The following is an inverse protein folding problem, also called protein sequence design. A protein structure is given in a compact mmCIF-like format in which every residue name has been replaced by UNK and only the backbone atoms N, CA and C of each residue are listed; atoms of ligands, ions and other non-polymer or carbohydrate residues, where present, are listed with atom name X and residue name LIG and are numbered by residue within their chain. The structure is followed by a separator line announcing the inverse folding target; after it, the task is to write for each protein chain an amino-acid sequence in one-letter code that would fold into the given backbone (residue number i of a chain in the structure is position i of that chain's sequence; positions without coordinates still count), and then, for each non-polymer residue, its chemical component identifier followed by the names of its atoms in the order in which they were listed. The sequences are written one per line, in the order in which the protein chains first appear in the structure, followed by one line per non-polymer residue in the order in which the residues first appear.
data_IF_520568889707
#
_entry.id   IF_520568889707
#
_cell.length_a   1.000
_cell.length_b   1.000
_cell.length_c   1.000
_cell.angle_alpha   90.00
_cell.angle_beta   90.00
_cell.angle_gamma   90.00
#
_symmetry.space_group_name_H-M   'P 1'
#
loop_
_entity.id
_entity.type
_entity.pdbx_description
1 polymer ?
#
# COMPACT_ATOMS: atom_id res chain seq x y z
N UNK A 1 -29.55 36.46 14.89
CA UNK A 1 -27.68 36.12 14.90
C UNK A 1 -27.73 34.28 14.98
N UNK A 2 -28.12 33.60 13.78
CA UNK A 2 -28.03 32.12 13.93
C UNK A 2 -26.15 31.89 14.12
N UNK A 3 -25.87 31.52 15.15
CA UNK A 3 -24.43 30.95 15.58
C UNK A 3 -23.83 29.99 14.64
N UNK A 4 -22.49 29.84 14.47
CA UNK A 4 -22.24 28.56 13.38
C UNK A 4 -22.65 27.24 14.13
N UNK A 5 -23.41 26.51 13.14
CA UNK A 5 -23.45 25.17 13.45
C UNK A 5 -21.96 24.04 13.68
N UNK A 6 -22.33 23.97 15.18
CA UNK A 6 -21.49 23.27 16.11
C UNK A 6 -21.77 21.73 15.40
N UNK A 7 -21.28 21.16 14.61
CA UNK A 7 -20.95 19.43 14.14
C UNK A 7 -21.17 18.91 15.23
N UNK A 8 -22.08 18.10 14.65
CA UNK A 8 -22.81 16.91 15.92
C UNK A 8 -21.56 15.94 15.76
N UNK A 9 -21.45 15.14 16.96
CA UNK A 9 -20.04 14.10 16.80
C UNK A 9 -20.09 13.17 15.75
N UNK A 10 -21.22 12.80 15.46
CA UNK A 10 -21.29 11.75 14.20
C UNK A 10 -20.80 12.35 13.12
N UNK A 11 -21.33 13.81 12.40
CA UNK A 11 -21.08 14.24 11.08
C UNK A 11 -19.14 14.28 11.69
N UNK A 12 -18.80 14.47 12.60
CA UNK A 12 -17.22 14.69 12.59
C UNK A 12 -16.49 13.25 12.43
N UNK A 13 -17.13 12.29 13.44
CA UNK A 13 -16.73 11.04 13.02
C UNK A 13 -16.69 10.37 11.89
N UNK A 14 -17.90 10.59 10.64
CA UNK A 14 -17.89 10.38 9.22
C UNK A 14 -17.14 11.09 8.63
N UNK A 15 -16.78 12.47 9.03
CA UNK A 15 -15.72 13.37 7.70
C UNK A 15 -13.92 12.77 8.38
N UNK A 16 -13.73 12.51 9.72
CA UNK A 16 -13.03 11.68 9.74
C UNK A 16 -12.28 10.39 8.83
N UNK A 17 -13.41 9.61 8.59
CA UNK A 17 -13.20 8.15 7.74
C UNK A 17 -13.63 8.43 6.36
N UNK A 18 -14.26 9.49 6.13
CA UNK A 18 -13.93 10.10 4.54
C UNK A 18 -12.19 10.53 3.95
N UNK A 19 -11.73 11.48 4.95
CA UNK A 19 -10.56 11.74 4.79
C UNK A 19 -9.85 10.83 4.96
N UNK A 20 -10.00 9.60 5.98
CA UNK A 20 -8.79 8.58 5.77
C UNK A 20 -9.16 7.41 4.36
N UNK A 21 -10.05 7.69 3.46
CA UNK A 21 -10.66 7.46 2.52
C UNK A 21 -10.08 7.83 1.36
N UNK A 22 -9.87 9.12 1.83
CA UNK A 22 -9.35 10.13 0.48
C UNK A 22 -8.33 10.03 0.77
N UNK A 23 -7.34 9.96 1.43
CA UNK A 23 -5.73 9.86 1.77
C UNK A 23 -5.39 8.44 1.35
N UNK A 24 -6.10 7.25 1.53
CA UNK A 24 -5.75 6.24 1.13
C UNK A 24 -5.92 6.42 -0.48
N UNK A 25 -6.77 6.44 -0.97
CA UNK A 25 -6.93 6.64 -2.40
C UNK A 25 -6.38 7.62 -3.21
N UNK A 26 -5.79 8.71 -2.55
CA UNK A 26 -4.50 9.42 -3.20
C UNK A 26 -3.41 8.79 -3.21
N UNK A 27 -2.99 8.18 -1.88
CA UNK A 27 -2.56 7.05 -1.82
C UNK A 27 -1.52 6.37 -2.91
N UNK A 28 -2.84 5.42 -2.77
CA UNK A 28 -2.90 4.56 -4.02
C UNK A 28 -2.53 5.00 -5.11
N UNK A 29 -3.33 5.84 -5.83
CA UNK A 29 -3.13 6.37 -6.99
C UNK A 29 -1.42 7.06 -6.96
N UNK A 30 -0.97 7.61 -6.48
CA UNK A 30 0.73 8.23 -6.47
C UNK A 30 1.35 6.98 -6.10
N UNK A 31 0.95 5.73 -5.46
CA UNK A 31 2.02 4.52 -5.70
C UNK A 31 1.78 3.44 -7.08
N UNK A 32 0.76 3.76 -7.44
CA UNK A 32 0.48 2.75 -8.68
C UNK A 32 1.37 3.63 -10.08
N UNK A 33 1.03 4.90 -9.55
CA UNK A 33 1.61 5.93 -10.59
C UNK A 33 4.01 6.05 -10.65
N UNK A 34 3.65 6.00 -9.22
CA UNK A 34 5.23 5.57 -9.38
C UNK A 34 5.31 4.09 -9.97
N UNK A 35 4.96 3.18 -9.06
CA UNK A 35 5.01 1.67 -9.42
C UNK A 35 5.30 1.37 -11.16
N UNK A 36 4.79 1.86 -12.05
CA UNK A 36 4.44 2.32 -13.79
C UNK A 36 5.93 3.04 -14.40
N UNK A 37 6.64 3.67 -13.29
CA UNK A 37 7.80 4.67 -13.69
C UNK A 37 8.45 3.80 -13.01
N UNK A 38 8.42 2.74 -11.97
CA UNK A 38 9.75 2.48 -11.74
C UNK A 38 9.56 0.55 -12.32
N UNK A 39 9.03 -0.08 -12.80
CA UNK A 39 8.74 -1.43 -14.19
C UNK A 39 9.74 -0.54 -15.11
N UNK A 40 9.71 0.52 -15.99
CA UNK A 40 10.16 0.91 -17.04
C UNK A 40 11.48 1.64 -16.57
N UNK A 41 11.81 1.53 -15.32
CA UNK A 41 13.31 1.71 -14.84
C UNK A 41 13.91 0.15 -14.62
N UNK A 42 13.01 -0.87 -14.12
CA UNK A 42 13.46 -2.30 -13.73
C UNK A 42 13.66 -2.94 -15.29
N UNK A 43 13.31 -2.11 -16.75
CA UNK A 43 13.69 -3.14 -17.72
C UNK A 43 14.71 -2.38 -18.48
N UNK A 44 15.28 -0.97 -17.88
CA UNK A 44 16.36 -0.84 -18.59
C UNK A 44 17.69 -0.65 -17.48
N UNK A 45 17.54 -1.30 -16.54
CA UNK A 45 18.50 -0.94 -15.75
C UNK A 45 18.13 -2.48 -14.66
N UNK A 46 19.34 -2.64 -13.60
CA UNK A 46 18.91 -3.71 -12.38
C UNK A 46 18.27 -3.32 -11.33
N UNK A 47 17.28 -4.27 -10.90
CA UNK A 47 16.39 -4.09 -10.65
C UNK A 47 16.10 -3.59 -8.62
N UNK A 48 17.51 -4.17 -8.03
CA UNK A 48 17.97 -3.69 -6.83
C UNK A 48 18.39 -2.53 -6.83
N UNK A 49 19.61 -2.12 -7.99
CA UNK A 49 19.74 -0.52 -7.98
C UNK A 49 18.55 0.26 -7.96
N UNK A 50 18.05 0.08 -9.08
CA UNK A 50 16.67 0.59 -9.20
C UNK A 50 15.57 0.85 -7.85
N UNK A 51 15.16 -0.49 -6.67
CA UNK A 51 14.84 0.09 -5.63
C UNK A 51 15.76 0.90 -4.89
N UNK A 52 16.87 0.78 -4.66
CA UNK A 52 17.70 1.58 -3.95
C UNK A 52 17.59 3.22 -4.14
N UNK A 53 17.92 3.43 -5.50
CA UNK A 53 17.74 4.91 -5.91
C UNK A 53 16.17 5.53 -5.70
N UNK A 54 15.08 5.18 -6.10
CA UNK A 54 14.08 5.07 -5.44
C UNK A 54 13.80 5.70 -3.91
N UNK A 55 14.39 4.97 -2.83
CA UNK A 55 14.59 5.20 -1.70
C UNK A 55 15.83 6.00 -1.21
N UNK A 56 16.56 5.93 -1.97
CA UNK A 56 17.87 7.06 -1.56
C UNK A 56 17.00 8.43 -2.27
N UNK A 57 16.15 8.69 -3.59
CA UNK A 57 15.54 9.64 -3.85
C UNK A 57 14.24 10.34 -2.89
N UNK A 58 13.48 9.35 -2.35
CA UNK A 58 12.46 9.68 -1.19
C UNK A 58 12.91 10.01 0.41
N UNK A 59 14.31 9.67 0.27
CA UNK A 59 15.41 10.25 1.37
C UNK A 59 15.79 11.60 1.22
N UNK A 60 16.15 12.25 -0.34
CA UNK A 60 16.83 13.35 -0.66
C UNK A 60 14.97 13.94 -0.87
N UNK A 61 13.94 14.27 -1.08
CA UNK A 61 12.61 14.46 -1.22
C UNK A 61 12.38 15.08 0.04
N UNK A 62 12.54 14.37 1.29
CA UNK A 62 12.20 14.65 2.39
C UNK A 62 13.65 15.20 3.05
N UNK A 63 14.90 15.56 2.93
CA UNK A 63 15.25 16.77 3.23
C UNK A 63 15.27 18.23 3.45
N UNK A 64 14.42 18.77 2.66
CA UNK A 64 13.91 20.36 2.76
C UNK A 64 12.92 20.03 3.87
N UNK A 65 12.13 19.18 4.21
CA UNK A 65 11.45 19.28 5.62
C UNK A 65 12.13 18.71 7.13
N UNK A 66 12.92 18.11 6.79
CA UNK A 66 14.33 17.60 8.09
C UNK A 66 14.65 19.07 8.30
N UNK A 67 15.09 20.11 7.28
CA UNK A 67 15.95 21.35 7.59
C UNK A 67 15.13 22.61 7.60
N UNK A 68 13.66 22.31 7.87
CA UNK A 68 12.73 23.34 8.13
C UNK A 68 12.22 23.12 9.40
N UNK A 69 11.90 21.62 9.87
CA UNK A 69 11.77 21.54 11.21
C UNK A 69 12.53 20.75 12.23
N UNK A 70 14.06 20.46 11.74
CA UNK A 70 14.81 20.34 12.43
C UNK A 70 14.68 18.76 12.92
N UNK A 71 16.29 18.23 12.92
CA UNK A 71 16.46 16.89 13.06
C UNK A 71 15.98 16.45 14.48
N UNK A 72 15.56 17.17 15.52
CA UNK A 72 14.54 16.35 16.70
C UNK A 72 13.21 16.02 16.43
N UNK A 73 12.46 16.72 15.29
CA UNK A 73 11.05 16.56 15.24
C UNK A 73 11.27 15.16 14.39
N UNK A 74 12.19 14.46 13.51
CA UNK A 74 12.12 13.06 13.19
C UNK A 74 13.18 12.15 14.41
N UNK A 75 13.32 12.45 15.43
CA UNK A 75 13.47 11.20 16.20
C UNK A 75 12.39 10.78 16.83
N UNK A 76 12.61 9.08 16.32
CA UNK A 76 11.74 7.92 16.66
C UNK A 76 11.04 7.85 18.22
N UNK A 77 10.33 7.61 19.15
CA UNK A 77 9.81 7.04 20.16
C UNK A 77 9.69 5.64 19.85
N UNK A 78 9.76 4.87 18.78
CA UNK A 78 10.08 3.46 19.02
C UNK A 78 11.30 3.02 17.75
N UNK A 79 12.15 3.50 18.39
CA UNK A 79 13.38 3.18 16.90
C UNK A 79 13.63 1.76 16.42
N UNK A 80 13.38 0.62 17.41
CA UNK A 80 13.13 -0.79 17.26
C UNK A 80 12.20 -1.45 16.22
N UNK A 81 10.99 -0.95 16.14
CA UNK A 81 10.07 -0.61 15.52
C UNK A 81 10.32 -0.04 14.00
N UNK A 82 11.08 1.31 13.96
CA UNK A 82 11.00 1.69 12.47
C UNK A 82 12.10 0.75 11.84
N UNK A 83 13.03 -0.07 12.88
CA UNK A 83 14.38 -0.83 11.84
C UNK A 83 13.62 -1.93 11.80
N UNK A 84 12.38 -2.79 12.62
CA UNK A 84 11.94 -3.49 12.28
C UNK A 84 10.81 -3.69 10.65
N UNK A 85 10.36 -2.64 10.79
CA UNK A 85 9.28 -2.02 9.44
C UNK A 85 10.36 -2.22 8.55
N UNK A 86 11.50 -1.31 8.62
CA UNK A 86 12.64 -1.14 7.45
C UNK A 86 12.58 -2.73 6.93
N UNK A 87 12.92 -3.60 7.88
CA UNK A 87 13.92 -5.21 7.05
C UNK A 87 12.74 -5.59 6.50
N UNK A 88 11.40 -5.69 7.36
CA UNK A 88 9.90 -6.32 6.51
C UNK A 88 9.63 -5.54 5.13
N UNK A 89 10.05 -4.13 5.24
CA UNK A 89 9.44 -3.87 3.95
C UNK A 89 10.68 -3.83 2.97
N UNK A 90 12.04 -3.35 3.21
CA UNK A 90 13.14 -4.15 2.21
C UNK A 90 13.16 -5.59 1.82
N UNK A 91 12.65 -6.58 2.31
CA UNK A 91 12.68 -8.13 2.09
C UNK A 91 11.17 -7.82 0.92
N UNK A 92 10.53 -7.50 1.38
CA UNK A 92 9.17 -7.30 0.60
C UNK A 92 9.26 -6.70 -0.76
N UNK A 93 10.24 -5.31 -0.62
CA UNK A 93 10.56 -5.04 -2.29
C UNK A 93 11.78 -5.35 -2.99
N UNK A 94 12.54 -6.02 -2.15
CA UNK A 94 13.63 -6.61 -2.68
C UNK A 94 13.11 -8.14 -4.23
N UNK A 95 11.99 -9.26 -2.89
CA UNK A 95 11.37 -9.83 -4.12
C UNK A 95 10.15 -9.06 -4.64
N UNK A 96 9.54 -8.21 -5.08
CA UNK A 96 8.93 -7.59 -5.89
C UNK A 96 9.71 -6.79 -6.73
N UNK A 97 10.71 -6.58 -6.74
CA UNK A 97 11.19 -5.82 -7.80
C UNK A 97 11.92 -6.43 -8.51
N UNK A 98 12.42 -7.75 -8.28
CA UNK A 98 12.95 -8.77 -8.98
C UNK A 98 12.15 -9.18 -9.84
N UNK A 99 11.06 -9.46 -9.42
CA UNK A 99 9.40 -9.75 -10.29
C UNK A 99 9.01 -8.66 -11.12
N UNK A 100 9.31 -7.31 -10.69
CA UNK A 100 8.96 -6.09 -11.90
C UNK A 100 8.75 -6.50 -13.08
N UNK A 101 10.30 -6.40 -13.21
CA UNK A 101 10.13 -6.20 -15.11
C UNK A 101 9.60 -7.74 -15.80
N UNK A 102 9.07 -8.59 -15.46
CA UNK A 102 8.56 -9.56 -15.96
C UNK A 102 7.48 -9.86 -15.49
N UNK A 103 6.45 -9.19 -14.88
CA UNK A 103 5.25 -9.00 -14.62
C UNK A 103 4.11 -7.83 -14.99
N UNK A 104 3.27 -7.90 -15.79
CA UNK A 104 2.43 -7.03 -16.17
C UNK A 104 1.39 -6.36 -15.01
N UNK A 105 1.71 -4.61 -15.25
CA UNK A 105 1.07 -3.64 -13.72
C UNK A 105 -0.36 -4.43 -13.05
N UNK A 106 -1.34 -4.51 -14.12
CA UNK A 106 -2.85 -5.22 -13.50
C UNK A 106 -2.46 -6.36 -12.72
N UNK A 107 -1.48 -7.26 -13.57
CA UNK A 107 -0.94 -8.97 -12.55
C UNK A 107 -0.53 -8.48 -11.26
N UNK A 108 0.03 -7.44 -11.60
CA UNK A 108 1.36 -6.94 -10.12
C UNK A 108 0.49 -7.08 -9.22
N UNK A 109 -0.30 -5.65 -9.51
CA UNK A 109 -1.55 -5.09 -8.50
C UNK A 109 -2.57 -6.44 -8.17
N UNK A 110 -2.81 -7.27 -8.88
CA UNK A 110 -3.81 -8.07 -8.37
C UNK A 110 -3.22 -8.92 -7.90
N UNK A 111 -2.34 -9.62 -8.04
CA UNK A 111 -1.44 -10.58 -6.90
C UNK A 111 -0.51 -9.87 -5.83
N UNK A 112 -0.58 -8.73 -5.59
CA UNK A 112 -0.99 -7.76 -4.07
C UNK A 112 -2.00 -7.34 -3.54
N UNK A 113 -3.21 -7.70 -4.08
CA UNK A 113 -4.37 -8.25 -3.62
C UNK A 113 -4.72 -9.30 -2.20
N UNK A 114 -3.27 -10.41 -2.51
CA UNK A 114 -3.35 -11.41 -1.22
C UNK A 114 -2.96 -10.70 -0.01
N UNK A 115 -2.31 -9.61 -0.47
CA UNK A 115 -1.78 -8.71 0.93
C UNK A 115 -2.98 -8.57 1.54
N UNK A 116 -4.47 -8.32 1.77
CA UNK A 116 -5.11 -7.67 2.94
C UNK A 116 -5.53 -9.01 3.74
N UNK A 117 -5.17 -10.40 3.02
CA UNK A 117 -5.34 -11.47 3.75
C UNK A 117 -4.64 -11.73 4.90
N UNK A 118 -3.07 -11.34 4.26
CA UNK A 118 -2.56 -11.62 5.61
C UNK A 118 -1.82 -10.21 6.57
N UNK A 119 -2.76 -9.05 6.02
CA UNK A 119 -2.92 -8.01 6.79
C UNK A 119 -3.90 -8.46 7.86
N UNK A 120 -4.97 -9.03 7.78
CA UNK A 120 -6.54 -9.65 8.52
C UNK A 120 -5.88 -10.43 9.35
N UNK A 121 -5.28 -11.59 8.91
CA UNK A 121 -4.28 -12.55 9.90
C UNK A 121 -3.86 -11.86 10.94
N UNK A 122 -2.87 -10.84 10.30
CA UNK A 122 -2.12 -10.28 11.47
C UNK A 122 -2.30 -9.22 12.78
N UNK A 123 -3.82 -8.74 11.84
CA UNK A 123 -4.83 -7.68 12.38
C UNK A 123 -5.21 -8.47 13.71
N UNK A 124 -6.06 -9.53 13.33
CA UNK A 124 -6.36 -10.57 14.13
C UNK A 124 -5.31 -10.95 15.24
N UNK A 125 -4.04 -11.25 15.02
CA UNK A 125 -3.34 -12.31 15.84
C UNK A 125 -2.21 -11.41 16.52
N UNK A 126 -1.85 -9.94 15.99
CA UNK A 126 -0.73 -9.21 16.14
C UNK A 126 -1.51 -8.20 16.83
N UNK A 127 -2.31 -7.60 16.20
CA UNK A 127 -3.00 -6.29 17.16
C UNK A 127 -4.30 -6.64 17.69
N UNK A 128 -4.80 -7.60 17.49
CA UNK A 128 -5.61 -8.03 18.62
C UNK A 128 -7.08 -7.42 18.19
N UNK A 129 -7.29 -7.23 16.69
CA UNK A 129 -7.94 -6.40 16.48
C UNK A 129 -9.23 -7.66 16.04
N UNK A 130 -10.66 -7.15 16.55
CA UNK A 130 -11.87 -7.90 15.98
C UNK A 130 -12.48 -8.03 15.21
N UNK A 131 -11.50 -9.31 14.13
CA UNK A 131 -12.03 -9.63 12.68
C UNK A 131 -13.70 -10.08 12.53
N UNK A 132 -14.05 -9.40 11.91
CA UNK A 132 -15.29 -10.37 11.74
C UNK A 132 -15.90 -11.30 11.35
N UNK A 133 -16.92 -12.05 10.98
CA UNK A 133 -16.90 -13.42 10.34
C UNK A 133 -16.86 -12.59 8.65
N UNK A 134 -17.31 -11.63 7.88
CA UNK A 134 -17.55 -11.00 6.77
C UNK A 134 -16.45 -10.70 6.27
N UNK A 135 -15.47 -10.05 6.94
CA UNK A 135 -14.06 -10.15 6.62
C UNK A 135 -13.44 -10.84 6.27
N UNK A 136 -13.33 -12.03 6.96
CA UNK A 136 -13.44 -13.26 6.63
C UNK A 136 -13.95 -13.90 5.12
N UNK A 137 -14.80 -13.97 4.64
CA UNK A 137 -15.77 -13.96 3.80
C UNK A 137 -15.13 -13.21 3.13
N UNK A 138 -15.03 -12.02 2.78
CA UNK A 138 -14.72 -11.10 1.90
C UNK A 138 -13.18 -11.25 1.24
N UNK A 139 -12.13 -11.48 2.46
CA UNK A 139 -11.02 -12.07 2.15
C UNK A 139 -10.95 -13.44 1.60
N UNK A 140 -11.49 -14.57 1.70
CA UNK A 140 -11.69 -15.56 1.08
C UNK A 140 -11.94 -15.93 -0.25
N UNK A 141 -13.47 -14.58 -0.77
CA UNK A 141 -13.60 -14.09 -1.90
C UNK A 141 -12.34 -13.52 -2.85
N UNK A 142 -11.74 -12.50 -1.93
CA UNK A 142 -10.77 -11.86 -2.72
C UNK A 142 -9.53 -13.06 -2.91
N UNK A 143 -9.73 -14.15 -2.69
CA UNK A 143 -8.34 -15.07 -2.59
C UNK A 143 -9.01 -15.80 -4.04
N UNK A 144 -9.81 -15.93 -4.36
CA UNK A 144 -10.67 -16.61 -5.79
C UNK A 144 -10.37 -15.68 -6.49
N UNK A 145 -10.51 -14.55 -6.54
CA UNK A 145 -10.43 -13.07 -7.15
C UNK A 145 -8.90 -13.41 -8.14
N UNK A 146 -7.71 -13.20 -7.01
CA UNK A 146 -6.40 -13.60 -7.25
C UNK A 146 -6.04 -14.87 -7.89
N UNK A 147 -7.01 -16.04 -7.78
CA UNK A 147 -6.71 -17.22 -7.94
C UNK A 147 -7.18 -17.28 -9.96
N UNK A 148 -8.57 -16.45 -9.95
CA UNK A 148 -8.90 -16.40 -11.40
C UNK A 148 -7.72 -15.97 -12.00
N UNK A 149 -7.30 -14.35 -11.70
CA UNK A 149 -6.13 -14.02 -12.25
C UNK A 149 -4.90 -14.42 -12.61
N UNK A 150 -4.39 -15.15 -11.93
CA UNK A 150 -3.03 -16.23 -11.70
C UNK A 150 -3.74 -17.63 -12.47
N UNK A 151 -4.67 -17.77 -12.53
CA UNK A 151 -4.51 -19.52 -13.56
C UNK A 151 -3.97 -19.42 -14.55
N UNK A 152 -4.11 -18.37 -15.40
CA UNK A 152 -3.41 -18.88 -16.71
C UNK A 152 -1.95 -18.94 -16.75
N UNK A 153 -1.25 -18.46 -15.35
CA UNK A 153 0.06 -18.48 -15.29
C UNK A 153 0.61 -19.64 -14.57
N UNK A 154 -0.29 -19.78 -13.45
CA UNK A 154 -0.23 -21.18 -13.10
C UNK A 154 -0.32 -22.75 -13.93
N UNK A 155 -1.01 -22.70 -14.88
CA UNK A 155 -0.89 -23.65 -15.88
C UNK A 155 -0.30 -23.35 -17.46
N UNK A 156 0.49 -22.47 -17.61
CA UNK A 156 1.71 -21.95 -18.40
C UNK A 156 3.04 -21.98 -16.85
N UNK A 157 3.32 -23.11 -16.72
CA UNK A 157 4.89 -22.60 -16.22
C UNK A 157 6.32 -22.43 -17.12
N UNK A 158 5.90 -22.19 -17.99
CA UNK A 158 6.68 -21.42 -19.31
C UNK A 158 7.33 -19.84 -18.40
N UNK A 159 7.82 -19.07 -19.16
CA UNK A 159 8.52 -17.57 -18.75
C UNK A 159 7.74 -16.56 -17.87
N UNK A 160 6.74 -17.14 -17.47
CA UNK A 160 5.94 -16.36 -16.74
C UNK A 160 5.45 -16.61 -15.75
N UNK A 161 4.67 -17.56 -15.61
CA UNK A 161 4.40 -17.91 -13.90
C UNK A 161 5.35 -18.31 -12.71
N UNK A 162 6.70 -18.53 -12.56
CA UNK A 162 7.79 -18.51 -12.39
C UNK A 162 7.83 -16.93 -11.23
N UNK A 163 7.96 -16.07 -11.81
CA UNK A 163 8.24 -14.47 -11.73
C UNK A 163 6.86 -13.52 -11.17
N UNK A 164 5.16 -14.44 -11.32
CA UNK A 164 4.11 -13.98 -10.67
C UNK A 164 3.67 -14.61 -9.12
N UNK A 165 4.64 -16.15 -9.21
CA UNK A 165 4.60 -16.78 -7.84
C UNK A 165 5.98 -16.18 -6.79
N UNK A 166 7.12 -15.68 -7.26
CA UNK A 166 8.39 -14.94 -7.13
C UNK A 166 7.28 -13.50 -5.80
N UNK A 167 6.78 -12.66 -6.87
CA UNK A 167 6.10 -12.10 -6.61
C UNK A 167 4.83 -12.09 -5.48
N UNK A 168 4.02 -13.08 -5.75
CA UNK A 168 3.23 -13.53 -4.49
C UNK A 168 3.97 -13.15 -2.67
N UNK A 169 5.02 -13.91 -3.14
CA UNK A 169 6.30 -14.44 -1.69
C UNK A 169 6.35 -13.08 -1.40
N UNK A 170 6.22 -12.15 -2.29
CA UNK A 170 6.44 -10.50 -1.34
C UNK A 170 5.17 -9.84 -0.43
N UNK A 171 4.14 -10.40 -0.86
CA UNK A 171 2.62 -10.36 -0.18
C UNK A 171 2.40 -10.59 1.58
N UNK A 172 3.04 -11.51 2.04
CA UNK A 172 3.30 -11.69 3.38
C UNK A 172 4.12 -10.18 3.74
N UNK A 173 5.25 -10.05 3.68
CA UNK A 173 5.84 -9.24 3.84
C UNK A 173 5.49 -7.46 3.95
N UNK A 174 5.10 -7.58 2.88
CA UNK A 174 4.36 -6.05 2.89
C UNK A 174 2.94 -5.96 3.84
N UNK A 175 2.40 -7.03 4.17
CA UNK A 175 1.81 -7.01 5.34
C UNK A 175 2.04 -6.79 6.57
N UNK A 176 3.17 -7.66 7.00
CA UNK A 176 3.80 -7.33 7.80
C UNK A 176 4.15 -5.90 8.06
N UNK A 177 5.03 -5.22 7.04
CA UNK A 177 5.24 -4.01 7.25
C UNK A 177 4.26 -2.80 7.38
N UNK A 178 2.88 -3.08 7.04
CA UNK A 178 1.88 -2.40 6.62
C UNK A 178 1.39 -2.10 8.56
N UNK A 179 1.55 -3.39 9.10
CA UNK A 179 1.06 -3.98 10.52
C UNK A 179 1.94 -3.02 11.82
N UNK A 180 2.99 -3.39 11.22
CA UNK A 180 4.35 -2.10 11.96
C UNK A 180 3.78 -1.47 12.10
N UNK A 181 3.47 -0.44 10.69
CA UNK A 181 2.83 0.79 10.66
C UNK A 181 2.17 1.10 11.23
N UNK A 182 0.96 1.02 11.64
CA UNK A 182 -0.17 1.17 11.88
C UNK A 182 0.08 0.93 13.56
N UNK A 183 0.74 -0.32 14.21
CA UNK A 183 1.25 -0.02 15.77
C UNK A 183 2.42 1.25 16.08
N UNK A 184 3.10 1.88 14.72
CA UNK A 184 4.17 2.64 15.29
C UNK A 184 3.25 4.04 14.95
N UNK A 185 2.25 4.68 14.27
CA UNK A 185 1.27 5.18 14.53
C UNK A 185 0.76 5.96 15.61
N UNK A 186 0.85 4.67 16.73
CA UNK A 186 -0.16 5.32 18.09
C UNK A 186 1.30 6.06 19.36
N UNK A 187 2.51 5.92 18.63
CA UNK A 187 3.93 6.71 19.02
C UNK A 187 4.18 7.57 18.30
N UNK A 188 5.07 7.06 16.85
CA UNK A 188 5.03 8.15 16.05
C UNK A 188 4.39 9.22 14.73
N UNK A 189 4.52 10.44 14.53
CA UNK A 189 4.01 11.07 13.79
C UNK A 189 4.24 10.22 12.35
N UNK A 190 3.28 10.52 11.21
CA UNK A 190 3.47 9.83 9.59
C UNK A 190 4.81 10.55 9.31
N UNK A 191 5.26 11.89 9.00
CA UNK A 191 6.74 12.50 8.77
C UNK A 191 7.44 11.13 9.38
N UNK A 192 7.79 11.30 10.76
CA UNK A 192 9.15 10.20 11.09
C UNK A 192 8.60 8.67 10.78
N UNK A 193 7.69 8.72 10.92
CA UNK A 193 7.28 7.02 10.29
C UNK A 193 8.06 6.62 8.61
N UNK A 194 7.51 7.93 8.08
CA UNK A 194 8.53 7.69 6.64
C UNK A 194 9.60 7.94 6.09
N UNK A 195 10.04 8.83 6.93
CA UNK A 195 11.34 9.48 6.86
C UNK A 195 12.35 8.29 7.78
N UNK A 196 12.11 7.64 8.61
CA UNK A 196 12.55 6.18 8.94
C UNK A 196 12.67 5.22 8.02
N UNK A 197 11.59 4.96 7.35
CA UNK A 197 11.15 4.22 6.30
C UNK A 197 12.46 3.97 4.92
N UNK A 198 12.41 5.47 4.23
CA UNK A 198 13.55 6.12 3.17
C UNK A 198 14.81 5.63 3.55
N UNK A 199 15.33 5.77 5.51
CA UNK A 199 16.41 5.73 5.54
C UNK A 199 16.82 3.99 5.79
N UNK A 200 15.68 3.32 6.73
CA UNK A 200 16.27 2.30 6.83
C UNK A 200 16.28 1.19 5.62
N UNK A 201 15.53 1.21 4.76
CA UNK A 201 15.36 0.92 3.20
C UNK A 201 16.57 0.96 2.66
N UNK A 202 16.93 2.32 2.24
CA UNK A 202 17.96 2.69 1.60
C UNK A 202 19.03 2.23 2.06
N UNK A 203 19.65 1.94 3.51
CA UNK A 203 20.81 1.28 4.20
C UNK A 203 20.68 0.09 3.93
N UNK A 204 19.43 -0.82 3.87
CA UNK A 204 19.06 -2.30 3.97
C UNK A 204 19.41 -2.68 2.37
N UNK A 205 19.17 -1.70 1.40
CA UNK A 205 19.26 -1.61 0.08
C UNK A 205 20.54 -1.57 -0.67
N UNK A 206 21.27 -0.62 -0.04
CA UNK A 206 22.78 0.01 -0.52
C UNK A 206 23.70 -1.46 -0.99
N UNK A 207 23.57 -2.36 0.39
CA UNK A 207 24.72 -3.39 0.09
C UNK A 207 24.28 -4.57 -1.20
N UNK A 208 22.66 -4.57 -1.80
CA UNK A 208 22.41 -5.32 -2.73
C UNK A 208 22.47 -4.35 -4.38
N UNK A 209 22.55 -3.02 -3.74
CA UNK A 209 22.39 -2.27 -5.49
C UNK A 209 24.39 -2.20 -5.46
N UNK A 210 24.82 -2.22 -4.88
CA UNK A 210 26.36 -2.07 -5.11
C UNK A 210 27.18 -3.41 -6.57
N UNK A 211 26.62 -4.54 -6.19
CA UNK A 211 27.49 -5.50 -7.20
C UNK A 211 26.59 -5.39 -8.67
N UNK A 212 25.67 -4.84 -8.62
CA UNK A 212 25.11 -4.90 -9.78
C UNK A 212 25.38 -3.60 -10.53
N UNK A 213 25.91 -2.08 -10.18
CA UNK A 213 25.96 -0.90 -10.25
C UNK A 213 26.30 -0.40 -11.37
N UNK A 214 25.08 0.95 -11.70
CA UNK A 214 25.59 1.43 -13.12
C UNK A 214 25.50 2.71 -13.33
N UNK A 215 26.17 3.35 -13.90
CA UNK A 215 25.68 4.50 -13.48
C UNK A 215 24.80 5.09 -14.67
N UNK A 216 23.74 5.72 -13.74
CA UNK A 216 22.09 6.38 -14.30
C UNK A 216 22.57 7.55 -15.03
N UNK A 217 21.57 7.54 -16.37
CA UNK A 217 21.47 8.32 -17.05
C UNK A 217 20.96 9.74 -16.67
N UNK A 218 21.48 10.66 -17.37
CA UNK A 218 20.33 12.10 -16.88
C UNK A 218 18.94 11.93 -16.59
N UNK A 219 18.17 11.17 -17.45
CA UNK A 219 17.06 11.26 -17.46
C UNK A 219 16.34 10.13 -16.40
N UNK A 220 17.41 9.03 -15.93
CA UNK A 220 17.04 8.43 -14.86
C UNK A 220 17.16 8.99 -13.69
N UNK A 221 18.24 9.88 -13.61
CA UNK A 221 18.21 10.42 -12.46
C UNK A 221 17.07 11.40 -11.91
N UNK A 222 16.35 11.89 -13.02
CA UNK A 222 15.34 12.83 -13.34
C UNK A 222 14.39 11.98 -12.35
N UNK A 223 13.79 10.57 -13.51
CA UNK A 223 13.06 9.90 -13.45
C UNK A 223 12.91 9.31 -11.65
N UNK A 224 14.00 8.69 -11.17
CA UNK A 224 14.25 8.91 -9.75
C UNK A 224 14.18 9.33 -8.66
N UNK A 225 14.15 10.85 -9.04
CA UNK A 225 13.66 12.04 -8.34
C UNK A 225 11.71 12.13 -8.04
N UNK A 226 11.68 12.25 -9.51
CA UNK A 226 10.06 12.16 -9.15
C UNK A 226 9.56 10.53 -8.80
N UNK A 227 10.36 9.32 -8.88
CA UNK A 227 9.48 8.26 -8.01
C UNK A 227 9.73 8.37 -6.23
N UNK A 228 11.03 9.51 -6.09
CA UNK A 228 10.85 9.46 -4.85
C UNK A 228 10.11 10.29 -4.06
N UNK A 229 9.80 11.37 -5.12
CA UNK A 229 8.45 12.16 -4.52
C UNK A 229 7.52 11.07 -4.67
N UNK A 230 6.88 11.04 -5.49
CA UNK A 230 5.67 10.27 -5.71
C UNK A 230 5.52 8.96 -4.58
N UNK A 231 6.61 8.26 -4.18
CA UNK A 231 6.82 7.25 -2.94
C UNK A 231 6.41 7.83 -1.90
N UNK A 232 7.26 8.71 -1.76
CA UNK A 232 6.94 9.23 -0.09
C UNK A 232 5.96 10.25 0.11
N UNK A 233 5.50 11.25 -0.96
CA UNK A 233 3.85 11.61 -0.66
C UNK A 233 2.83 10.24 -0.58
N UNK A 234 2.78 8.93 -1.54
CA UNK A 234 2.38 7.91 -1.29
C UNK A 234 2.13 7.24 0.16
N UNK A 235 3.41 7.42 0.78
CA UNK A 235 3.62 6.46 1.91
C UNK A 235 3.28 7.66 3.26
N UNK A 236 3.37 9.04 3.01
CA UNK A 236 2.70 9.90 3.91
C UNK A 236 1.14 10.10 3.81
N UNK A 237 0.69 9.73 2.43
CA UNK A 237 -0.82 9.55 2.62
C UNK A 237 -1.50 8.37 3.31
N UNK A 238 -0.70 7.24 2.78
CA UNK A 238 -1.11 5.83 3.45
C UNK A 238 -1.10 6.07 5.15
N UNK A 239 0.39 6.78 5.43
CA UNK A 239 0.36 6.59 7.00
C UNK A 239 -0.54 7.69 7.17
N UNK A 240 -0.63 8.60 6.99
CA UNK A 240 -1.63 9.44 7.47
C UNK A 240 -3.43 8.58 7.42
N UNK A 241 -3.52 7.96 6.42
CA UNK A 241 -4.67 6.84 6.34
C UNK A 241 -5.22 6.35 7.88
N UNK A 242 -3.59 5.31 7.89
CA UNK A 242 -3.34 4.12 9.15
C UNK A 242 -3.85 5.31 10.38
N UNK A 243 -3.61 6.48 10.69
CA UNK A 243 -3.17 7.05 11.84
C UNK A 243 -4.73 7.24 12.31
N UNK A 244 -5.26 7.33 11.39
CA UNK A 244 -7.18 8.16 11.25
C UNK A 244 -8.70 6.91 11.29
N UNK A 245 -7.74 5.79 11.04
CA UNK A 245 -8.51 4.58 10.69
C UNK A 245 -8.20 3.56 10.99
N UNK A 246 -8.93 2.34 11.10
CA UNK A 246 -8.56 1.06 11.31
C UNK A 246 -7.89 0.30 9.47
N UNK A 247 -6.81 -0.64 9.80
CA UNK A 247 -6.38 -0.42 8.62
C UNK A 247 -7.42 -1.61 7.37
N UNK A 248 -8.10 -2.34 8.44
CA UNK A 248 -8.98 -2.95 7.78
C UNK A 248 -9.96 -2.69 7.09
N UNK A 249 -10.23 -1.20 7.65
CA UNK A 249 -11.57 -0.53 6.99
C UNK A 249 -11.29 0.58 5.92
N UNK A 250 -9.87 0.49 5.50
CA UNK A 250 -9.27 1.44 4.25
C UNK A 250 -8.74 0.09 3.25
N UNK A 251 -8.71 -0.97 3.31
CA UNK A 251 -8.86 -2.32 2.79
C UNK A 251 -9.32 -1.89 1.34
N UNK A 252 -10.58 -1.42 1.27
CA UNK A 252 -11.59 -1.58 -0.11
C UNK A 252 -10.99 -0.51 -0.92
N UNK A 253 -10.58 0.87 -0.46
CA UNK A 253 -9.87 1.87 -1.15
C UNK A 253 -8.66 1.54 -2.00
N UNK A 254 -8.02 0.37 -1.66
CA UNK A 254 -7.01 -0.11 -2.92
C UNK A 254 -7.11 -0.88 -3.80
N UNK A 255 -8.83 -1.23 -4.12
CA UNK A 255 -8.99 -1.41 -4.94
C UNK A 255 -9.48 -0.58 -6.23
N UNK A 256 -9.35 0.93 -6.15
CA UNK A 256 -9.00 1.71 -6.96
C UNK A 256 -7.49 1.37 -7.85
N UNK A 257 -6.54 0.89 -6.83
CA UNK A 257 -5.31 0.57 -7.40
C UNK A 257 -5.39 -0.55 -8.43
N UNK A 258 -6.14 -1.23 -8.82
CA UNK A 258 -6.27 -2.14 -10.15
C UNK A 258 -6.58 -1.09 -11.20
N UNK A 259 -7.66 -0.34 -10.96
CA UNK A 259 -8.13 0.43 -12.10
C UNK A 259 -6.80 1.50 -12.53
N UNK A 260 -6.30 2.13 -12.03
CA UNK A 260 -5.37 2.88 -11.86
C UNK A 260 -3.96 2.06 -12.78
N UNK A 261 -3.85 0.61 -12.20
CA UNK A 261 -2.42 0.14 -12.83
C UNK A 261 -3.00 -0.36 -14.24
N UNK A 262 -3.86 -0.75 -14.25
CA UNK A 262 -5.04 -0.94 -15.79
C UNK A 262 -4.42 -0.38 -16.89
N UNK A 263 -5.07 1.26 -15.92
CA UNK A 263 -5.09 2.40 -16.77
C UNK A 263 -3.34 2.75 -17.05
N UNK A 264 -2.53 3.07 -16.57
CA UNK A 264 -1.12 3.10 -16.26
C UNK A 264 -0.47 1.96 -17.51
N UNK A 265 -0.97 0.62 -16.90
CA UNK A 265 -0.62 -0.36 -17.73
C UNK A 265 -0.55 -0.42 -19.25
N UNK A 266 -2.02 0.16 -19.80
CA UNK A 266 -2.14 0.05 -20.77
C UNK A 266 -1.41 1.33 -21.44
N UNK A 267 -1.64 2.57 -21.26
CA UNK A 267 -0.94 3.78 -21.55
C UNK A 267 0.53 3.96 -21.43
N UNK A 268 1.15 3.37 -20.55
CA UNK A 268 2.59 3.31 -20.99
C UNK A 268 3.47 2.36 -21.38
N UNK A 269 2.77 0.97 -21.35
CA UNK A 269 3.62 -0.42 -21.80
C UNK A 269 1.96 -1.04 -22.99
N UNK A 270 1.28 -0.51 -23.34
CA UNK A 270 0.26 -1.16 -23.82
C UNK A 270 -0.22 -2.86 -23.64
N UNK A 271 -0.05 -2.90 -22.58
CA UNK A 271 -0.67 -4.08 -21.46
C UNK A 271 -2.10 -3.86 -21.43
N UNK A 272 -2.81 -5.15 -22.76
CA UNK A 272 -3.86 -5.19 -22.39
C UNK A 272 -4.79 -6.43 -21.10
N UNK A 273 -5.25 -5.56 -20.34
CA UNK A 273 -5.92 -7.10 -19.35
C UNK A 273 -6.22 -7.70 -20.12
N UNK A 274 -6.03 -8.74 -19.68
CA UNK A 274 -6.44 -9.95 -19.82
C UNK A 274 -7.86 -10.04 -19.17
N UNK A 275 -8.54 -11.49 -20.27
CA UNK A 275 -10.31 -11.67 -19.37
C UNK A 275 -9.94 -12.32 -17.90
N UNK A 276 -8.88 -12.99 -17.72
CA UNK A 276 -9.07 -13.53 -16.24
C UNK A 276 -8.59 -12.29 -15.39
N UNK A 277 -7.96 -11.74 -15.80
CA UNK A 277 -7.54 -10.46 -15.30
C UNK A 277 -8.63 -9.52 -14.69
N UNK A 278 -9.44 -9.20 -15.80
CA UNK A 278 -11.11 -8.55 -15.80
C UNK A 278 -11.56 -9.57 -14.68
N UNK A 279 -12.23 -10.48 -15.13
CA UNK A 279 -12.68 -11.35 -14.21
C UNK A 279 -12.67 -11.10 -12.72
N UNK A 280 -11.12 -11.53 -12.29
CA UNK A 280 -10.67 -11.61 -10.60
C UNK A 280 -10.55 -10.29 -10.58
N UNK A 281 -10.35 -9.19 -11.22
CA UNK A 281 -10.60 -8.30 -10.54
C UNK A 281 -11.64 -7.80 -10.13
N UNK A 282 -13.17 -8.10 -11.17
CA UNK A 282 -14.34 -7.70 -10.83
C UNK A 282 -15.05 -8.56 -9.62
N UNK A 283 -14.49 -9.95 -9.54
CA UNK A 283 -14.28 -10.35 -8.32
C UNK A 283 -13.85 -10.14 -6.89
N UNK A 284 -12.73 -9.08 -7.02
CA UNK A 284 -12.16 -9.03 -5.91
C UNK A 284 -12.90 -7.11 -5.54
N UNK A 285 -13.17 -6.40 -6.73
CA UNK A 285 -14.13 -5.51 -6.45
C UNK A 285 -15.21 -5.54 -5.97
N UNK A 286 -16.24 -6.46 -6.27
CA UNK A 286 -17.46 -7.19 -5.88
C UNK A 286 -17.33 -7.38 -4.52
N UNK A 287 -16.38 -8.37 -3.69
CA UNK A 287 -16.22 -8.79 -2.39
C UNK A 287 -15.65 -7.00 -1.49
N UNK A 288 -15.48 -6.60 -2.10
CA UNK A 288 -14.71 -5.35 -0.97
C UNK A 288 -16.10 -4.38 -1.18
N UNK A 289 -16.56 -3.94 -2.15
CA UNK A 289 -17.92 -3.35 -2.40
C UNK A 289 -18.99 -3.76 -1.15
N UNK A 290 -19.17 -5.09 -1.55
CA UNK A 290 -19.88 -5.76 -0.16
C UNK A 290 -19.37 -5.73 1.07
N UNK A 291 -18.56 -6.12 1.58
CA UNK A 291 -18.27 -5.80 2.95
C UNK A 291 -17.95 -3.96 3.10
N UNK A 292 -17.58 -3.48 2.52
CA UNK A 292 -17.92 -2.02 2.90
C UNK A 292 -19.57 -1.31 2.86
N UNK A 293 -20.59 -2.09 2.18
CA UNK A 293 -22.12 -1.90 2.52
C UNK A 293 -22.14 -2.63 3.50
N UNK A 294 -21.94 -3.38 4.10
CA UNK A 294 -22.39 -4.06 5.51
C UNK A 294 -22.01 -4.00 6.36
N UNK A 295 -20.30 -3.55 6.62
CA UNK A 295 -19.79 -2.50 7.68
C UNK A 295 -20.59 -1.17 7.55
N UNK A 296 -20.74 -0.34 7.00
CA UNK A 296 -22.01 0.90 6.46
C UNK A 296 -23.18 0.35 7.35
N UNK A 297 -23.82 -0.89 7.23
CA UNK A 297 -25.35 -0.97 7.81
C UNK A 297 -24.81 -1.31 9.20
N UNK A 298 -24.17 -2.28 9.61
CA UNK A 298 -23.59 -2.60 10.94
C UNK A 298 -23.34 -1.57 11.84
N UNK A 299 -22.42 -0.47 11.13
CA UNK A 299 -22.40 0.95 11.96
C UNK A 299 -23.54 1.51 12.41
N UNK A 300 -24.88 1.60 11.51
CA UNK A 300 -25.88 2.65 11.09
C UNK A 300 -26.47 2.38 12.38
N UNK A 301 -26.90 0.62 12.20
CA UNK A 301 -27.99 0.06 12.84
C UNK A 301 -26.96 0.08 14.80
N UNK A 302 -25.96 -0.39 14.83
CA UNK A 302 -25.40 0.28 16.01
C UNK A 302 -25.33 1.56 16.90
N UNK A 303 -25.19 2.58 15.88
CA UNK A 303 -25.80 3.75 15.73
C UNK A 303 -27.44 4.01 16.42
N UNK A 304 -27.92 4.06 15.83
CA UNK A 304 -29.44 3.70 16.01
C UNK A 304 -29.97 3.41 17.46
N UNK A 305 -29.37 2.48 17.91
CA UNK A 305 -29.45 1.37 19.09
C UNK A 305 -28.77 2.34 20.15
N UNK A 306 -27.35 2.74 19.92
CA UNK A 306 -27.03 3.75 21.03
C UNK A 306 -27.96 5.26 21.23
N UNK A 307 -28.66 5.68 19.86
CA UNK A 307 -29.56 6.79 20.29
C UNK A 307 -31.26 6.42 20.87
N UNK A 308 -31.70 5.39 20.75
CA UNK A 308 -32.63 4.77 21.31
C UNK A 308 -32.42 4.69 22.89
N UNK A 309 -31.59 3.73 22.73
CA UNK A 309 -31.01 3.48 24.99
C UNK A 309 -30.58 5.20 25.43
N UNK A 310 -30.12 6.29 24.92
CA UNK A 310 -30.09 7.08 25.43
C UNK A 310 -30.98 8.33 25.87
N UNK A 311 -32.37 7.70 25.15
CA UNK A 311 -33.89 8.13 25.49
C UNK A 311 -34.63 7.11 26.68
N UNK A 312 -34.31 6.65 26.72
CA UNK A 312 -34.84 5.62 28.23
C UNK A 312 -34.16 6.15 29.34
#
# INVERSE_FOLDING_TARGET
MSGPFARTAPDAIASVAIRAMAWMALGGFLLVAMNALMRKMTLEMDSLQAQFLRYFFGLVVMLPLLFRDGLAAYRPKNIRGQWWRGAAHTAALTIFFLALPHVALAEMTAILFTSPIFTLIGAALVLRERVTAPRWIAAGVGVLGVVIVLWPRLTDFGSGGYWSLVMLCSAPFFAASFLITKALTKQDSTGVIVMWQNITVTLFALPMALPGWQAPSGTQWFVFLICGLLGSAAHLCMTRAFSQADISSLQPMRFLDLVWSAMFGFILFGDHPTASTLAGGAVIVASTVWLARRESIERAQAQAARVSASRE
#
